data_IF_773841791492
#
_entry.id   IF_773841791492
#
_cell.length_a   1.000
_cell.length_b   1.000
_cell.length_c   1.000
_cell.angle_alpha   90.00
_cell.angle_beta   90.00
_cell.angle_gamma   90.00
#
_symmetry.space_group_name_H-M   'P 1'
#
loop_
_entity.id
_entity.type
_entity.pdbx_description
1 polymer ?
#
# COMPACT_ATOMS: atom_id res chain seq x y z
N UNK A 1 -54.39 -24.53 26.69
CA UNK A 1 -55.01 -24.90 25.50
C UNK A 1 -54.00 -24.74 24.43
N UNK A 2 -53.10 -26.00 23.67
CA UNK A 2 -52.75 -25.95 22.78
C UNK A 2 -52.12 -24.55 22.10
N UNK A 3 -50.83 -24.56 22.19
CA UNK A 3 -49.26 -25.98 21.16
C UNK A 3 -49.30 -25.29 19.53
N UNK A 4 -48.36 -24.24 19.36
CA UNK A 4 -48.10 -25.13 17.58
C UNK A 4 -46.90 -24.61 17.85
N UNK A 5 -45.83 -25.93 17.08
CA UNK A 5 -44.32 -26.13 17.24
C UNK A 5 -43.49 -25.48 16.59
N UNK A 6 -42.40 -24.85 16.62
CA UNK A 6 -40.92 -24.45 15.97
C UNK A 6 -41.24 -24.67 14.59
N UNK A 7 -39.57 -24.95 13.84
CA UNK A 7 -38.49 -23.77 14.25
C UNK A 7 -38.01 -23.39 12.84
N UNK A 8 -36.84 -22.55 12.87
CA UNK A 8 -35.84 -21.67 11.81
C UNK A 8 -35.14 -20.36 11.73
N UNK A 9 -34.40 -19.92 12.86
CA UNK A 9 -33.25 -19.05 12.24
C UNK A 9 -32.26 -19.19 12.09
N UNK A 10 -31.42 -19.71 11.50
CA UNK A 10 -30.12 -20.31 11.03
C UNK A 10 -30.22 -19.85 9.38
N UNK A 11 -29.33 -19.56 8.82
CA UNK A 11 -29.05 -19.12 7.39
C UNK A 11 -28.45 -18.26 6.96
N UNK A 12 -27.28 -17.61 7.71
CA UNK A 12 -26.51 -17.05 7.14
C UNK A 12 -25.01 -16.81 7.51
N UNK A 13 -25.09 -16.98 9.25
CA UNK A 13 -23.61 -16.85 9.82
C UNK A 13 -23.56 -18.46 10.22
N UNK A 14 -23.60 -19.48 9.48
CA UNK A 14 -22.63 -20.56 9.51
C UNK A 14 -21.64 -21.01 8.53
N UNK A 15 -21.43 -20.33 8.02
CA UNK A 15 -20.25 -20.52 6.47
C UNK A 15 -18.63 -19.64 7.26
N UNK A 16 -19.18 -18.33 8.32
CA UNK A 16 -17.91 -18.05 9.03
C UNK A 16 -17.10 -19.03 10.27
N UNK A 17 -18.32 -19.55 10.75
CA UNK A 17 -17.87 -20.09 12.20
C UNK A 17 -17.19 -21.56 11.68
N UNK A 18 -17.56 -22.28 10.94
CA UNK A 18 -17.40 -23.63 10.35
C UNK A 18 -15.76 -23.69 9.93
N UNK A 19 -15.34 -22.41 10.00
CA UNK A 19 -13.76 -21.90 8.79
C UNK A 19 -12.58 -22.12 10.26
N UNK A 20 -13.39 -21.53 11.65
CA UNK A 20 -12.63 -21.18 12.58
C UNK A 20 -12.36 -22.91 13.34
N UNK A 21 -13.76 -24.16 13.30
CA UNK A 21 -13.85 -24.79 14.12
C UNK A 21 -12.90 -26.28 12.96
N UNK A 22 -12.95 -26.40 11.91
CA UNK A 22 -12.00 -27.52 11.34
C UNK A 22 -10.47 -27.10 11.61
N UNK A 23 -10.25 -25.54 11.72
CA UNK A 23 -8.61 -25.52 12.49
C UNK A 23 -8.45 -25.49 13.85
N UNK A 24 -9.43 -25.84 14.37
CA UNK A 24 -9.37 -26.11 15.81
C UNK A 24 -8.97 -27.44 16.39
N UNK A 25 -10.08 -28.13 15.53
CA UNK A 25 -9.75 -29.86 15.60
C UNK A 25 -8.54 -30.53 14.89
N UNK A 26 -8.00 -29.82 14.20
CA UNK A 26 -6.52 -30.09 13.92
C UNK A 26 -4.76 -30.28 14.53
N UNK A 27 -5.10 -29.59 15.64
CA UNK A 27 -4.16 -29.22 16.42
C UNK A 27 -4.28 -30.93 17.50
N UNK A 28 -4.89 -31.35 17.37
CA UNK A 28 -5.40 -32.40 18.29
C UNK A 28 -4.91 -33.91 17.78
N UNK A 29 -3.67 -34.05 17.32
CA UNK A 29 -2.91 -35.60 17.54
C UNK A 29 -1.88 -35.50 16.26
N UNK A 30 -0.78 -35.15 16.76
CA UNK A 30 0.27 -36.81 16.58
C UNK A 30 1.13 -36.64 14.93
N UNK A 31 2.09 -36.06 14.90
CA UNK A 31 3.25 -36.33 13.95
C UNK A 31 3.46 -37.21 12.83
N UNK A 32 3.73 -35.74 11.89
CA UNK A 32 4.52 -36.59 10.46
C UNK A 32 5.24 -35.02 9.96
N UNK A 33 6.68 -34.99 9.65
CA UNK A 33 7.59 -33.66 9.16
C UNK A 33 6.98 -33.57 7.56
N UNK A 34 6.26 -32.77 6.74
CA UNK A 34 6.55 -32.38 5.75
C UNK A 34 5.90 -30.88 5.44
N UNK A 35 6.86 -30.31 4.45
CA UNK A 35 6.21 -28.44 4.23
C UNK A 35 5.30 -28.22 3.82
N UNK A 36 4.51 -28.16 4.88
CA UNK A 36 3.07 -28.11 4.46
C UNK A 36 2.04 -26.93 4.99
N UNK A 37 2.16 -25.39 4.15
CA UNK A 37 1.37 -24.34 4.24
C UNK A 37 0.22 -24.76 3.44
N UNK A 38 -0.85 -24.64 4.28
CA UNK A 38 -1.91 -25.21 3.47
C UNK A 38 -2.70 -23.64 2.15
N UNK A 39 -2.48 -24.71 1.20
CA UNK A 39 -3.00 -24.09 0.06
C UNK A 39 -4.04 -23.37 -0.29
N UNK A 40 -4.57 -22.04 -0.47
CA UNK A 40 -5.66 -21.62 -0.72
C UNK A 40 -6.70 -22.66 -1.68
N UNK A 41 -5.63 -22.95 -3.19
CA UNK A 41 -6.37 -23.87 -4.30
C UNK A 41 -7.26 -25.13 -3.45
N UNK A 42 -6.95 -25.06 -2.01
CA UNK A 42 -7.42 -27.11 -1.51
C UNK A 42 -8.86 -26.44 -0.48
N UNK A 43 -9.35 -25.02 -0.81
CA UNK A 43 -10.59 -24.42 -0.45
C UNK A 43 -11.95 -24.27 -1.75
N UNK A 44 -11.58 -24.46 -2.93
CA UNK A 44 -12.08 -24.52 -4.38
C UNK A 44 -12.40 -25.81 -4.96
N UNK A 45 -12.70 -26.93 -4.35
CA UNK A 45 -12.28 -28.36 -5.19
C UNK A 45 -13.41 -28.31 -6.25
N UNK A 46 -14.45 -27.60 -5.60
CA UNK A 46 -15.77 -27.84 -6.54
C UNK A 46 -15.60 -27.15 -8.08
N UNK A 47 -14.86 -25.94 -7.80
CA UNK A 47 -14.44 -24.77 -9.03
C UNK A 47 -13.08 -25.54 -9.58
N UNK A 48 -13.43 -26.34 -10.91
CA UNK A 48 -11.82 -26.36 -11.23
C UNK A 48 -10.66 -25.47 -12.11
N UNK A 49 -11.65 -24.70 -12.86
CA UNK A 49 -11.30 -23.78 -13.37
C UNK A 49 -10.72 -22.32 -12.31
N UNK A 50 -11.15 -22.14 -10.68
CA UNK A 50 -10.61 -20.77 -10.26
C UNK A 50 -9.82 -22.07 -9.08
N UNK A 51 -9.77 -23.16 -8.68
CA UNK A 51 -8.77 -23.88 -8.59
C UNK A 51 -7.77 -23.61 -8.89
N UNK A 52 -7.47 -24.39 -10.42
CA UNK A 52 -6.44 -24.08 -11.24
C UNK A 52 -5.92 -22.65 -11.15
N UNK A 53 -6.76 -21.75 -11.44
CA UNK A 53 -6.03 -20.07 -11.16
C UNK A 53 -5.73 -19.77 -10.03
N UNK A 54 -5.71 -20.09 -8.77
CA UNK A 54 -5.32 -19.80 -7.43
C UNK A 54 -4.02 -20.54 -7.34
N UNK A 55 -4.31 -21.80 -7.54
CA UNK A 55 -2.83 -22.86 -7.88
C UNK A 55 -1.66 -22.29 -8.65
N UNK A 56 -2.00 -21.80 -10.21
CA UNK A 56 -1.03 -21.07 -10.44
C UNK A 56 -0.57 -19.56 -9.98
N UNK A 57 -1.14 -18.73 -9.33
CA UNK A 57 -1.01 -17.91 -8.68
C UNK A 57 0.04 -17.91 -7.73
N UNK A 58 -0.19 -19.09 -6.94
CA UNK A 58 0.25 -19.52 -5.79
C UNK A 58 1.33 -19.58 -6.30
N UNK A 59 1.86 -20.76 -7.01
CA UNK A 59 2.89 -20.91 -7.43
C UNK A 59 3.84 -20.17 -8.27
N UNK A 60 3.23 -18.58 -8.89
CA UNK A 60 3.77 -17.53 -9.39
C UNK A 60 4.31 -17.13 -8.34
N UNK A 61 3.88 -16.84 -7.16
CA UNK A 61 3.89 -15.77 -6.01
C UNK A 61 5.55 -16.82 -5.33
N UNK A 62 5.37 -18.31 -5.28
CA UNK A 62 6.18 -18.76 -4.50
C UNK A 62 7.83 -18.80 -5.24
N UNK A 63 7.51 -18.66 -6.89
CA UNK A 63 8.49 -18.40 -7.73
C UNK A 63 9.11 -17.31 -7.39
N UNK A 64 8.44 -16.10 -7.37
CA UNK A 64 9.17 -14.92 -6.94
C UNK A 64 9.74 -14.36 -5.89
N UNK A 65 9.02 -15.27 -4.40
CA UNK A 65 9.58 -15.22 -3.31
C UNK A 65 11.11 -16.20 -3.82
N UNK A 66 11.08 -16.95 -3.97
CA UNK A 66 12.27 -17.77 -4.20
C UNK A 66 13.44 -17.10 -5.24
N UNK A 67 12.69 -16.48 -6.14
CA UNK A 67 13.96 -16.07 -6.83
C UNK A 67 14.57 -14.54 -6.14
N UNK A 68 13.37 -13.94 -5.33
CA UNK A 68 13.80 -13.01 -4.12
C UNK A 68 14.48 -13.22 -3.17
N UNK A 69 14.82 -14.41 -2.54
CA UNK A 69 15.69 -15.03 -1.22
C UNK A 69 17.19 -15.13 -1.99
N UNK A 70 17.00 -15.75 -3.30
CA UNK A 70 18.20 -16.39 -3.75
C UNK A 70 19.14 -14.88 -4.48
N UNK A 71 18.12 -14.02 -4.86
CA UNK A 71 19.14 -13.00 -5.13
C UNK A 71 19.43 -11.89 -3.57
N UNK A 72 18.79 -11.70 -2.71
CA UNK A 72 19.22 -11.34 -1.44
C UNK A 72 20.52 -11.83 -1.03
N UNK A 73 20.57 -13.32 -0.94
CA UNK A 73 21.77 -13.97 -0.68
C UNK A 73 22.80 -13.89 -1.63
N UNK A 74 23.06 -13.68 -2.34
CA UNK A 74 24.04 -13.25 -3.44
C UNK A 74 24.50 -11.82 -3.02
N UNK A 75 23.61 -11.17 -3.30
CA UNK A 75 23.75 -9.85 -2.76
C UNK A 75 24.66 -9.33 -1.36
N UNK A 76 24.23 -10.69 -0.59
CA UNK A 76 24.95 -10.96 0.84
C UNK A 76 26.32 -11.18 0.82
N UNK A 77 26.27 -12.02 -0.08
CA UNK A 77 27.63 -12.97 -0.47
C UNK A 77 28.57 -11.94 -1.36
N UNK A 78 28.00 -11.28 -2.13
CA UNK A 78 28.76 -9.87 -2.87
C UNK A 78 29.50 -8.92 -1.66
N UNK A 79 28.61 -8.75 -0.95
CA UNK A 79 28.78 -8.05 0.11
C UNK A 79 30.18 -8.43 0.88
N UNK A 80 30.11 -9.46 1.15
CA UNK A 80 31.31 -10.02 2.10
C UNK A 80 32.51 -10.49 1.61
N UNK A 81 32.49 -10.34 -0.16
CA UNK A 81 33.57 -10.57 -0.53
C UNK A 81 34.05 -9.26 -0.65
N UNK A 82 33.38 -7.94 -0.87
CA UNK A 82 34.00 -6.68 -1.55
C UNK A 82 34.43 -6.01 -0.02
N UNK A 83 34.48 -6.73 1.35
CA UNK A 83 34.50 -6.84 2.62
C UNK A 83 36.08 -6.60 2.81
N UNK A 84 36.47 -8.15 2.32
CA UNK A 84 37.36 -9.04 2.60
C UNK A 84 38.75 -8.16 1.47
N UNK A 85 38.06 -7.34 0.18
CA UNK A 85 39.11 -7.27 -0.54
C UNK A 85 39.47 -5.40 -0.20
N UNK A 86 38.93 -5.01 0.48
CA UNK A 86 39.15 -3.93 1.34
C UNK A 86 39.55 -4.32 2.95
N UNK A 87 41.20 -3.55 2.85
CA UNK A 87 41.81 -3.36 4.36
C UNK A 87 41.11 -2.82 4.97
N UNK A 88 40.96 -3.06 6.10
CA UNK A 88 40.88 -2.21 6.92
C UNK A 88 41.43 -1.05 7.35
N UNK A 89 40.62 0.18 7.18
CA UNK A 89 41.18 1.31 7.30
C UNK A 89 41.77 2.04 8.73
N UNK A 90 43.22 2.43 8.54
CA UNK A 90 44.11 2.61 9.65
C UNK A 90 43.76 3.52 10.35
N UNK A 91 43.18 3.16 11.14
CA UNK A 91 43.34 4.88 12.83
C UNK A 91 43.91 6.15 12.18
N UNK A 92 45.14 6.01 11.52
CA UNK A 92 45.49 7.23 11.05
C UNK A 92 45.10 8.28 10.38
N UNK A 93 43.88 7.98 9.84
CA UNK A 93 43.58 9.02 8.65
C UNK A 93 42.83 10.47 9.61
N UNK A 94 42.79 10.15 11.09
CA UNK A 94 42.23 11.61 11.76
C UNK A 94 42.83 12.48 11.68
N UNK A 95 44.60 12.92 11.39
CA UNK A 95 45.15 13.66 11.04
C UNK A 95 45.37 14.35 10.20
N UNK A 96 45.03 13.74 8.82
CA UNK A 96 45.79 14.22 7.29
C UNK A 96 44.29 15.30 7.37
N UNK A 97 42.98 15.07 7.65
CA UNK A 97 42.17 15.79 7.38
C UNK A 97 42.37 17.38 7.64
N UNK A 98 43.37 17.74 8.52
CA UNK A 98 43.96 19.09 8.67
C UNK A 98 44.63 19.69 7.54
N UNK A 99 45.19 18.77 6.27
CA UNK A 99 46.22 19.81 5.39
C UNK A 99 45.82 18.81 4.37
N UNK A 100 45.69 19.22 3.06
CA UNK A 100 45.44 18.76 1.87
C UNK A 100 44.60 19.02 0.81
N UNK A 101 44.61 19.59 0.25
CA UNK A 101 44.15 20.38 -1.30
C UNK A 101 42.59 19.87 -1.59
N UNK A 102 41.84 20.95 -1.46
CA UNK A 102 40.44 21.18 -2.06
C UNK A 102 40.35 20.54 -3.55
N UNK A 103 40.92 20.53 -4.13
CA UNK A 103 41.03 20.33 -5.84
C UNK A 103 40.28 19.44 -6.17
N UNK A 104 40.45 18.05 -5.69
CA UNK A 104 39.42 16.40 -6.19
C UNK A 104 38.25 16.30 -5.92
N UNK A 105 37.44 16.83 -5.40
CA UNK A 105 36.05 16.60 -4.54
C UNK A 105 35.38 16.82 -5.14
N UNK A 106 35.06 16.90 -6.66
CA UNK A 106 33.28 17.39 -7.06
C UNK A 106 33.40 16.22 -7.65
N UNK A 107 34.33 15.63 -9.16
CA UNK A 107 33.63 14.77 -9.66
C UNK A 107 33.95 13.52 -8.95
N UNK A 108 34.45 13.26 -8.15
CA UNK A 108 34.98 11.60 -7.00
C UNK A 108 33.28 11.71 -6.68
N UNK A 109 33.23 12.75 -5.90
CA UNK A 109 31.68 12.96 -5.55
C UNK A 109 30.46 12.89 -6.13
N UNK A 110 30.47 13.44 -7.34
CA UNK A 110 29.85 13.23 -8.22
C UNK A 110 29.72 11.62 -8.76
N UNK A 111 30.56 11.00 -8.83
CA UNK A 111 31.18 9.77 -9.64
C UNK A 111 30.24 8.53 -8.45
N UNK A 112 30.62 9.01 -7.00
CA UNK A 112 30.58 7.77 -5.87
C UNK A 112 28.78 7.93 -5.84
N UNK A 113 27.87 9.51 -6.07
CA UNK A 113 26.59 9.56 -6.06
C UNK A 113 26.26 9.11 -7.58
N UNK A 114 26.63 8.85 -8.40
CA UNK A 114 26.66 8.00 -9.68
C UNK A 114 26.64 6.45 -9.45
N UNK A 115 27.15 6.01 -8.94
CA UNK A 115 27.45 4.66 -8.57
C UNK A 115 26.29 4.37 -7.44
N UNK A 116 25.93 5.00 -6.48
CA UNK A 116 24.91 4.53 -5.51
C UNK A 116 23.34 4.55 -6.67
N UNK A 117 22.73 3.46 -6.24
CA UNK A 117 21.69 3.22 -7.01
C UNK A 117 20.50 4.12 -5.52
N UNK A 118 20.66 3.95 -4.41
CA UNK A 118 19.43 5.05 -3.78
C UNK A 118 19.79 6.38 -3.82
N UNK A 119 20.70 6.63 -3.88
CA UNK A 119 21.26 8.58 -4.13
C UNK A 119 20.49 8.63 -5.48
N UNK A 120 20.56 8.04 -6.63
CA UNK A 120 20.10 8.26 -7.75
C UNK A 120 18.65 7.75 -7.84
N UNK A 121 18.04 7.36 -7.17
CA UNK A 121 16.51 6.67 -7.09
C UNK A 121 15.72 8.53 -6.41
N UNK A 122 16.75 8.95 -4.68
CA UNK A 122 16.22 9.68 -4.44
C UNK A 122 16.53 11.13 -5.10
N UNK A 123 17.45 11.39 -6.26
CA UNK A 123 17.69 12.46 -6.67
C UNK A 123 16.49 12.62 -8.07
N UNK A 124 16.02 11.34 -8.50
CA UNK A 124 14.85 11.47 -9.43
C UNK A 124 13.31 12.15 -8.80
N UNK A 125 13.26 11.36 -7.55
CA UNK A 125 12.32 11.78 -6.51
C UNK A 125 11.87 13.32 -6.02
N UNK A 126 13.08 13.48 -5.93
CA UNK A 126 13.42 15.19 -5.46
C UNK A 126 13.36 15.72 -6.57
N UNK A 127 13.54 15.79 -8.04
CA UNK A 127 13.22 16.05 -9.00
C UNK A 127 11.89 16.41 -9.32
N UNK A 128 11.22 15.12 -9.29
CA UNK A 128 10.03 15.41 -10.14
C UNK A 128 9.07 15.77 -8.95
N UNK A 129 8.94 16.06 -7.94
CA UNK A 129 8.57 17.02 -6.73
C UNK A 129 8.90 18.72 -7.09
N UNK A 130 10.47 18.77 -7.33
CA UNK A 130 10.58 20.41 -7.94
C UNK A 130 9.77 20.45 -9.24
N UNK A 131 9.86 19.90 -10.43
CA UNK A 131 9.17 19.98 -11.51
C UNK A 131 7.65 20.15 -11.48
N UNK A 132 6.86 19.32 -10.51
CA UNK A 132 5.40 19.74 -9.90
C UNK A 132 5.40 20.92 -9.42
N UNK A 133 6.33 21.74 -9.48
CA UNK A 133 6.26 22.88 -8.31
C UNK A 133 6.27 22.55 -7.52
N UNK A 134 6.71 22.06 -6.30
CA UNK A 134 7.23 22.15 -5.11
C UNK A 134 8.80 22.62 -4.81
N UNK A 135 8.83 23.28 -3.52
CA UNK A 135 9.79 24.23 -2.97
C UNK A 135 10.89 23.14 -2.84
N UNK A 136 12.18 23.02 -3.19
CA UNK A 136 13.06 22.56 -3.07
C UNK A 136 13.25 22.13 -1.26
N UNK A 137 13.36 22.60 -0.64
CA UNK A 137 13.24 22.49 0.81
C UNK A 137 12.25 21.92 1.26
N UNK A 138 11.31 22.11 0.73
CA UNK A 138 9.67 21.36 1.17
C UNK A 138 10.26 19.89 0.62
N UNK A 139 10.68 19.73 -0.74
CA UNK A 139 10.61 18.54 -1.57
C UNK A 139 11.63 17.80 -0.78
N UNK A 140 12.76 18.21 0.17
CA UNK A 140 13.57 17.23 0.52
C UNK A 140 13.08 16.84 1.91
N UNK A 141 12.26 17.82 2.86
CA UNK A 141 11.69 17.22 3.97
C UNK A 141 10.11 16.59 3.77
N UNK A 142 9.44 16.22 2.50
CA UNK A 142 8.91 15.49 2.12
C UNK A 142 9.43 13.65 1.86
N UNK A 143 10.63 14.04 1.58
CA UNK A 143 11.30 12.85 1.22
C UNK A 143 11.82 12.16 2.69
N UNK A 144 12.42 12.83 3.39
CA UNK A 144 12.46 12.54 4.65
C UNK A 144 11.75 12.39 5.28
N UNK A 145 10.87 13.01 5.22
CA UNK A 145 9.36 12.07 6.11
C UNK A 145 9.15 10.38 5.68
N UNK A 146 8.79 10.31 4.00
CA UNK A 146 8.62 9.00 3.58
C UNK A 146 9.92 8.15 4.10
N UNK A 147 11.23 8.43 3.89
CA UNK A 147 11.95 7.74 4.23
C UNK A 147 11.99 7.35 6.08
N UNK A 148 11.69 7.97 6.55
CA UNK A 148 11.09 7.63 7.89
C UNK A 148 9.96 6.89 8.28
N UNK A 149 9.01 7.11 7.63
CA UNK A 149 7.58 6.65 7.54
C UNK A 149 7.59 4.92 7.47
N UNK A 150 8.81 4.76 5.74
CA UNK A 150 9.31 3.46 5.40
C UNK A 150 10.17 2.84 6.63
N UNK A 151 11.07 3.77 7.22
CA UNK A 151 11.89 2.74 8.25
C UNK A 151 11.08 2.85 9.60
N UNK A 152 10.35 2.83 9.78
CA UNK A 152 9.03 3.27 10.94
C UNK A 152 8.37 1.78 10.63
N UNK A 153 7.61 1.84 9.56
CA UNK A 153 6.96 0.44 8.98
C UNK A 153 7.73 -0.63 9.24
N UNK A 154 9.19 -0.86 8.31
CA UNK A 154 10.16 -1.83 8.71
C UNK A 154 10.28 -2.36 10.00
N UNK A 155 10.60 -1.25 11.32
CA UNK A 155 10.72 -1.53 12.55
C UNK A 155 9.32 -2.39 13.18
N UNK A 156 8.24 -1.89 12.92
CA UNK A 156 6.81 -2.47 13.19
C UNK A 156 6.95 -3.71 12.88
N UNK A 157 7.07 -3.96 11.38
CA UNK A 157 7.50 -5.21 10.30
C UNK A 157 8.12 -5.95 10.89
N UNK A 158 9.10 -5.74 11.66
CA UNK A 158 9.74 -6.52 12.02
C UNK A 158 9.51 -7.14 13.60
N UNK A 159 9.39 -5.96 14.43
CA UNK A 159 8.89 -6.81 15.60
C UNK A 159 7.75 -7.37 15.75
N UNK A 160 6.81 -7.41 14.77
CA UNK A 160 5.71 -7.96 14.60
C UNK A 160 6.29 -9.45 13.99
N UNK A 161 6.88 -9.95 13.25
CA UNK A 161 7.34 -11.42 12.63
C UNK A 161 8.16 -11.99 13.73
N UNK A 162 9.07 -11.16 14.60
CA UNK A 162 9.56 -11.77 15.96
C UNK A 162 8.37 -11.80 17.04
N UNK A 163 7.57 -11.60 17.19
CA UNK A 163 6.57 -11.73 18.16
C UNK A 163 6.40 -13.23 18.52
N UNK A 164 6.15 -13.74 19.44
CA UNK A 164 6.44 -15.15 19.34
C UNK A 164 4.48 -15.49 19.28
N UNK A 165 4.38 -14.65 20.11
CA UNK A 165 2.53 -15.24 20.15
C UNK A 165 1.82 -13.78 19.46
N UNK A 166 1.10 -14.60 18.31
CA UNK A 166 0.55 -13.24 17.06
C UNK A 166 -0.84 -13.23 17.36
N UNK A 167 -1.41 -13.95 18.76
CA UNK A 167 -2.87 -13.41 19.17
C UNK A 167 -3.09 -12.74 20.47
N UNK A 168 -1.83 -12.07 20.92
CA UNK A 168 -1.55 -11.49 21.86
C UNK A 168 -1.93 -10.16 21.66
N UNK A 169 -2.35 -9.41 22.80
CA UNK A 169 -2.85 -7.72 23.08
C UNK A 169 -2.08 -6.76 22.36
N UNK A 170 -0.36 -7.24 22.22
CA UNK A 170 0.77 -6.65 21.12
C UNK A 170 0.65 -6.89 19.84
N UNK A 171 0.72 -8.00 19.89
CA UNK A 171 0.77 -8.64 18.24
C UNK A 171 -0.69 -7.56 17.41
N UNK A 172 -1.67 -7.44 17.92
CA UNK A 172 -3.02 -6.05 17.32
C UNK A 172 -2.55 -5.14 17.42
N UNK A 173 -1.74 -4.81 18.82
CA UNK A 173 -1.48 -2.75 18.91
C UNK A 173 -0.47 -2.65 17.66
N UNK A 174 0.47 -3.98 17.64
CA UNK A 174 1.47 -3.74 16.06
C UNK A 174 0.91 -3.95 15.06
N UNK A 175 -0.34 -4.84 14.78
CA UNK A 175 -0.95 -5.16 13.30
C UNK A 175 -1.51 -3.84 13.01
N UNK A 176 -2.01 -3.14 14.06
CA UNK A 176 -2.94 -1.79 13.96
C UNK A 176 -2.00 -0.49 13.83
N UNK A 177 -0.71 -0.55 14.14
CA UNK A 177 0.04 0.60 13.51
C UNK A 177 0.75 0.09 12.65
N UNK A 178 0.91 -0.97 12.34
CA UNK A 178 1.43 -1.63 10.89
C UNK A 178 0.36 -1.36 9.63
N UNK A 179 -0.60 -0.99 10.31
CA UNK A 179 -2.26 -0.70 9.25
C UNK A 179 -2.04 0.70 8.91
N UNK A 180 -1.29 1.52 9.94
CA UNK A 180 -1.20 3.22 9.79
C UNK A 180 0.16 3.29 8.70
N UNK A 181 1.12 3.02 9.27
CA UNK A 181 2.38 2.93 8.19
C UNK A 181 2.72 2.46 7.29
N UNK A 182 1.52 1.26 7.25
CA UNK A 182 1.38 0.75 5.37
C UNK A 182 0.78 2.12 4.28
N UNK A 183 0.33 3.20 4.85
CA UNK A 183 -0.39 3.93 3.95
C UNK A 183 0.62 4.99 4.14
N UNK A 184 1.70 5.55 4.26
CA UNK A 184 2.80 6.47 3.91
C UNK A 184 1.89 7.95 2.95
N UNK A 185 0.59 7.70 2.12
CA UNK A 185 0.34 8.75 1.62
C UNK A 185 -0.55 9.26 2.80
N UNK A 186 -1.49 8.66 3.44
CA UNK A 186 -2.53 9.15 4.16
C UNK A 186 -1.47 9.93 5.73
N UNK A 187 -0.28 9.20 5.95
CA UNK A 187 0.05 10.40 6.86
C UNK A 187 0.86 11.83 6.22
N UNK A 188 0.94 11.91 4.88
CA UNK A 188 1.68 12.93 4.53
C UNK A 188 0.41 13.94 4.72
N UNK A 189 -0.43 13.43 4.20
CA UNK A 189 -2.07 14.17 4.06
C UNK A 189 -2.07 15.37 5.22
N UNK A 190 -1.69 14.70 6.11
CA UNK A 190 -1.81 15.57 7.38
C UNK A 190 -0.74 16.70 7.70
N UNK A 191 0.21 16.44 7.13
CA UNK A 191 1.43 16.78 7.15
C UNK A 191 1.72 18.13 5.90
N UNK A 192 0.98 17.81 4.70
CA UNK A 192 1.05 19.19 3.73
C UNK A 192 -0.12 19.25 3.68
N UNK A 193 0.24 20.94 3.02
CA UNK A 193 -0.84 21.61 2.91
C UNK A 193 -1.96 20.96 1.82
N UNK A 194 -2.95 21.43 1.40
CA UNK A 194 -3.71 20.82 0.51
C UNK A 194 -3.27 21.22 -1.10
N UNK A 195 -2.36 22.50 -1.48
CA UNK A 195 -2.00 22.43 -2.58
C UNK A 195 -0.59 21.81 -2.88
N UNK A 196 0.59 21.49 -1.45
CA UNK A 196 1.60 20.83 -1.22
C UNK A 196 1.23 19.49 -1.89
N UNK A 197 0.15 18.48 -1.09
CA UNK A 197 -0.71 17.12 -1.42
C UNK A 197 -0.60 16.88 -2.76
N UNK A 198 -1.46 18.03 -3.42
CA UNK A 198 -2.24 18.12 -4.87
C UNK A 198 -0.75 17.73 -5.98
N UNK A 199 0.19 18.65 -5.41
CA UNK A 199 1.39 18.70 -5.94
C UNK A 199 2.64 16.97 -6.04
N UNK A 200 2.49 16.57 -4.72
CA UNK A 200 2.91 15.44 -4.47
C UNK A 200 2.34 14.39 -5.41
N UNK A 201 0.94 14.36 -5.33
CA UNK A 201 0.38 13.28 -6.26
C UNK A 201 0.42 13.57 -7.80
N UNK A 202 0.64 14.60 -8.29
CA UNK A 202 1.33 14.95 -9.50
C UNK A 202 2.75 14.23 -10.04
N UNK A 203 3.44 14.71 -9.23
CA UNK A 203 4.93 14.69 -9.29
C UNK A 203 5.07 12.58 -9.28
N UNK A 204 4.36 12.51 -8.78
CA UNK A 204 3.97 10.39 -8.34
C UNK A 204 3.26 10.02 -9.20
N UNK A 205 2.58 10.68 -10.69
CA UNK A 205 1.84 9.95 -11.26
C UNK A 205 0.43 9.65 -11.01
N UNK A 206 0.31 9.87 -9.10
CA UNK A 206 -0.77 9.34 -9.00
C UNK A 206 -2.14 10.52 -9.07
N UNK A 207 -2.75 10.18 -10.69
CA UNK A 207 -3.58 11.20 -11.03
C UNK A 207 -4.82 11.25 -10.29
N UNK A 208 -5.72 12.08 -9.54
CA UNK A 208 -6.96 12.20 -9.25
C UNK A 208 -8.43 11.33 -9.63
N UNK A 209 -9.11 11.07 -8.77
CA UNK A 209 -9.76 9.47 -9.23
C UNK A 209 -10.65 10.06 -10.45
N UNK A 210 -10.01 9.29 -11.12
CA UNK A 210 -10.87 9.48 -12.70
C UNK A 210 -11.46 8.42 -12.80
N UNK A 211 -12.84 9.03 -13.59
CA UNK A 211 -14.12 7.83 -13.88
C UNK A 211 -13.52 6.82 -14.99
N UNK A 212 -13.50 5.97 -15.28
CA UNK A 212 -12.71 4.85 -16.41
C UNK A 212 -14.19 4.18 -17.06
N UNK A 213 -15.03 3.85 -16.64
CA UNK A 213 -16.50 3.61 -16.43
C UNK A 213 -17.29 3.84 -15.75
N UNK A 214 -18.77 4.09 -16.36
CA UNK A 214 -19.90 4.37 -15.60
C UNK A 214 -20.76 3.04 -16.01
N UNK A 215 -21.19 2.30 -15.00
CA UNK A 215 -22.24 1.17 -15.04
C UNK A 215 -24.02 1.80 -15.56
N UNK A 216 -24.16 1.29 -16.85
CA UNK A 216 -25.49 1.70 -17.07
C UNK A 216 -26.74 1.26 -15.67
N UNK A 217 -27.83 2.09 -15.46
CA UNK A 217 -28.67 2.51 -14.70
C UNK A 217 -28.32 2.25 -13.52
N UNK A 218 -27.22 3.03 -13.08
CA UNK A 218 -26.47 3.01 -11.65
C UNK A 218 -26.56 4.55 -11.31
N UNK A 219 -26.65 4.96 -9.84
CA UNK A 219 -26.79 6.53 -9.14
C UNK A 219 -25.58 7.17 -9.93
N UNK A 220 -24.47 6.61 -10.42
CA UNK A 220 -23.69 7.69 -11.27
C UNK A 220 -24.50 7.96 -12.79
N UNK A 221 -24.56 6.65 -13.74
CA UNK A 221 -25.23 6.99 -14.95
C UNK A 221 -26.39 7.96 -14.66
N UNK A 222 -27.29 7.99 -13.67
CA UNK A 222 -28.82 8.68 -13.64
C UNK A 222 -28.11 10.47 -13.56
N UNK A 223 -26.89 10.47 -12.35
CA UNK A 223 -26.51 11.88 -12.07
C UNK A 223 -25.35 12.43 -13.26
N UNK A 224 -25.31 11.41 -14.18
CA UNK A 224 -24.96 12.40 -15.46
C UNK A 224 -23.25 12.03 -15.37
N UNK A 225 -22.67 11.11 -14.71
CA UNK A 225 -21.34 11.07 -14.51
C UNK A 225 -21.17 10.02 -15.73
N UNK A 226 -19.73 10.60 -16.67
CA UNK A 226 -19.06 10.11 -18.23
C UNK A 226 -17.88 9.33 -17.38
N UNK A 227 -17.32 8.57 -18.22
CA UNK A 227 -15.71 8.34 -18.66
C UNK A 227 -15.09 9.39 -18.91
N UNK A 228 -14.19 9.56 -18.49
CA UNK A 228 -13.17 10.72 -18.40
C UNK A 228 -13.37 11.56 -17.25
N UNK A 229 -14.22 11.56 -16.70
CA UNK A 229 -14.55 12.79 -15.68
C UNK A 229 -13.74 12.47 -14.41
N UNK A 230 -13.50 13.73 -13.43
CA UNK A 230 -12.56 12.94 -12.39
C UNK A 230 -13.77 13.65 -11.15
N UNK A 231 -13.11 12.62 -9.93
CA UNK A 231 -14.24 12.96 -8.96
C UNK A 231 -13.21 13.75 -8.02
N UNK A 232 -13.55 15.01 -7.28
CA UNK A 232 -12.86 15.76 -6.60
C UNK A 232 -13.00 15.72 -5.13
N UNK A 233 -14.28 15.52 -4.76
CA UNK A 233 -15.07 15.26 -3.60
C UNK A 233 -15.91 14.39 -3.57
N UNK A 234 -16.33 14.22 -2.06
CA UNK A 234 -17.72 13.11 -2.31
C UNK A 234 -18.21 13.64 -0.50
N UNK A 235 -19.16 14.50 -0.23
CA UNK A 235 -19.76 14.76 0.69
C UNK A 235 -19.21 15.89 1.52
N UNK A 236 -18.39 16.65 0.38
CA UNK A 236 -17.71 17.57 1.07
C UNK A 236 -16.03 17.53 1.19
N UNK A 237 -15.78 15.89 1.12
CA UNK A 237 -14.64 15.31 1.44
C UNK A 237 -13.80 14.88 0.08
N UNK A 238 -12.41 14.75 0.54
CA UNK A 238 -12.01 15.10 -0.83
C UNK A 238 -11.46 13.77 -1.15
N UNK A 239 -11.67 13.63 -2.70
CA UNK A 239 -11.35 12.03 -2.89
C UNK A 239 -10.14 12.50 -3.95
N UNK A 240 -9.31 11.53 -3.61
CA UNK A 240 -8.06 11.27 -4.26
C UNK A 240 -7.68 10.10 -5.42
N UNK A 241 -8.21 8.40 -4.69
CA UNK A 241 -8.78 7.34 -5.27
C UNK A 241 -9.71 6.78 -5.14
N UNK A 242 -9.55 5.70 -5.75
CA UNK A 242 -11.45 4.95 -5.37
C UNK A 242 -11.51 4.18 -3.97
N UNK A 243 -10.43 3.67 -3.63
CA UNK A 243 -10.26 3.69 -2.05
C UNK A 243 -10.87 4.72 -1.05
N UNK A 244 -10.58 5.60 -1.26
CA UNK A 244 -11.29 7.29 -0.38
C UNK A 244 -12.44 7.26 -1.14
N UNK A 245 -13.02 7.56 -1.95
CA UNK A 245 -14.60 6.85 -2.22
C UNK A 245 -15.51 5.84 -2.03
N UNK A 246 -14.43 4.92 -1.99
CA UNK A 246 -15.09 3.22 -1.49
C UNK A 246 -15.22 3.96 0.44
N UNK A 247 -14.58 4.31 1.19
CA UNK A 247 -14.39 4.80 2.40
C UNK A 247 -15.17 5.74 2.63
N UNK A 248 -15.58 6.62 2.27
CA UNK A 248 -16.59 7.53 2.05
C UNK A 248 -18.30 7.10 1.98
N UNK A 249 -18.22 6.70 0.92
CA UNK A 249 -19.43 5.66 0.93
C UNK A 249 -19.83 5.01 1.68
N UNK A 250 -18.96 4.15 2.24
CA UNK A 250 -19.71 3.05 3.79
C UNK A 250 -19.92 4.52 4.79
N UNK A 251 -19.45 5.84 5.30
CA UNK A 251 -19.71 6.46 6.21
C UNK A 251 -20.82 7.19 6.33
N UNK A 252 -21.88 7.00 5.13
CA UNK A 252 -22.84 7.75 4.39
C UNK A 252 -23.98 6.98 5.32
N UNK A 253 -25.03 6.98 5.38
CA UNK A 253 -25.71 6.53 6.05
C UNK A 253 -26.97 6.31 4.52
N UNK A 254 -27.53 5.11 4.67
CA UNK A 254 -28.58 4.75 3.23
C UNK A 254 -29.50 5.79 3.26
N UNK A 255 -30.01 5.84 1.89
CA UNK A 255 -30.75 6.78 1.21
C UNK A 255 -30.86 8.33 1.60
N UNK A 256 -29.31 8.60 2.11
CA UNK A 256 -29.14 10.26 2.01
C UNK A 256 -29.16 10.59 0.18
N UNK A 257 -29.40 11.91 -0.07
CA UNK A 257 -28.56 12.30 -1.23
C UNK A 257 -27.23 13.14 -0.85
N UNK A 258 -25.88 12.54 -1.56
CA UNK A 258 -24.61 12.76 -1.60
C UNK A 258 -24.01 14.02 -2.89
N UNK A 259 -23.38 15.39 -2.27
CA UNK A 259 -23.07 16.11 -2.98
C UNK A 259 -21.81 15.67 -3.50
N UNK A 260 -21.54 15.61 -4.77
CA UNK A 260 -20.11 14.88 -5.35
C UNK A 260 -19.38 16.10 -6.26
N UNK A 261 -18.24 16.83 -5.86
CA UNK A 261 -17.73 17.93 -6.63
C UNK A 261 -16.71 16.93 -8.21
N UNK A 262 -17.00 16.89 -9.22
CA UNK A 262 -16.60 16.49 -10.20
C UNK A 262 -16.15 17.76 -11.58
N UNK A 263 -14.89 17.22 -11.82
CA UNK A 263 -14.48 18.39 -12.81
C UNK A 263 -14.29 17.17 -14.17
N UNK A 264 -15.12 17.73 -15.50
CA UNK A 264 -15.31 17.17 -16.59
C UNK A 264 -14.30 16.94 -17.34
N UNK A 265 -13.91 15.87 -18.07
CA UNK A 265 -13.15 15.37 -18.80
C UNK A 265 -12.92 16.90 -20.06
N UNK A 266 -12.05 17.46 -20.50
CA UNK A 266 -11.87 18.44 -21.16
C UNK A 266 -11.94 19.72 -20.66
N UNK A 267 -12.68 20.10 -19.39
CA UNK A 267 -13.10 21.12 -18.80
C UNK A 267 -12.32 21.60 -17.91
N UNK A 268 -12.06 22.44 -17.23
CA UNK A 268 -11.48 23.13 -16.42
C UNK A 268 -12.64 23.80 -15.03
N UNK A 269 -13.54 23.20 -15.50
CA UNK A 269 -15.16 23.59 -14.58
C UNK A 269 -14.87 22.66 -13.75
N UNK A 270 -15.25 22.69 -12.49
CA UNK A 270 -15.78 22.03 -11.07
C UNK A 270 -17.69 21.88 -11.32
N UNK A 271 -17.83 21.01 -11.57
CA UNK A 271 -19.71 20.98 -10.77
C UNK A 271 -19.87 20.00 -10.30
N UNK A 272 -20.88 20.22 -8.84
CA UNK A 272 -21.50 19.31 -8.22
C UNK A 272 -22.77 18.63 -8.64
N UNK A 273 -22.97 17.58 -8.32
CA UNK A 273 -23.78 16.54 -8.97
C UNK A 273 -24.50 16.13 -7.48
N UNK A 274 -25.48 15.39 -7.50
CA UNK A 274 -26.24 15.31 -6.37
C UNK A 274 -26.85 13.58 -6.69
N UNK A 275 -26.28 12.87 -5.89
CA UNK A 275 -25.82 11.13 -6.06
C UNK A 275 -26.51 10.63 -5.23
N UNK A 276 -27.71 9.35 -4.64
CA UNK A 276 -27.93 9.50 -3.52
C UNK A 276 -26.75 8.13 -3.17
N UNK A 277 -27.05 7.83 -1.87
CA UNK A 277 -25.63 7.34 -0.86
C UNK A 277 -25.75 5.66 -1.00
N UNK A 278 -24.56 5.10 -1.09
CA UNK A 278 -24.21 3.61 -1.96
C UNK A 278 -23.50 3.57 -3.18
N UNK A 279 -24.01 2.41 -3.55
CA UNK A 279 -22.99 1.99 -4.33
C UNK A 279 -23.41 2.65 -5.64
N UNK A 280 -22.07 4.21 -6.23
CA UNK A 280 -22.34 4.51 -7.24
C UNK A 280 -22.48 4.15 -8.76
N UNK A 281 -21.97 2.75 -9.21
CA UNK A 281 -21.88 1.84 -10.72
C UNK A 281 -20.68 3.21 -11.18
N UNK A 282 -19.09 3.07 -10.73
CA UNK A 282 -17.88 4.02 -11.20
C UNK A 282 -17.12 2.92 -11.09
N UNK A 283 -16.32 2.85 -12.24
CA UNK A 283 -14.88 1.75 -12.07
C UNK A 283 -13.87 2.88 -12.41
N UNK A 284 -12.77 3.14 -11.52
CA UNK A 284 -11.80 3.65 -11.70
C UNK A 284 -10.17 2.87 -11.90
#
# INVERSE_FOLDING_TARGET
>A
MQIGKSPLIAGTTLLLILATYSVYSALGQGGAENDGKPRLSSLFSADNHLAQRVQQLEEAVENTNRLQSELLELVEDLHRRLEHLMPPIPEEVNDAARTGSVDNSLAEREEHLRRNPYARHRQMQLQRLINAGINPDRAELILEKQERFQYDHMKLAYAYRHLQDKSSAEAAALREQLNIYSHPRKMLEHELSEEEFELYLQANGQQEMRVNRVISDTPAANAGLRPGDKIISYNGERIFHMGDLRAQIYRVAPGQTVAVEVQRAGSGSREVIYVPSGPLGVQG
#
